data_IF_040267577960
#
_entry.id   IF_040267577960
#
_cell.length_a   1.000
_cell.length_b   1.000
_cell.length_c   1.000
_cell.angle_alpha   90.00
_cell.angle_beta   90.00
_cell.angle_gamma   90.00
#
_symmetry.space_group_name_H-M   'P 1'
#
loop_
_entity.id
_entity.type
_entity.pdbx_description
1 polymer ?
#
# COMPACT_ATOMS: atom_id res chain seq x y z
N UNK A 1 34.00 -92.23 -41.41
CA UNK A 1 34.38 -91.40 -41.11
C UNK A 1 33.44 -90.58 -41.53
N UNK A 2 32.62 -89.83 -40.84
CA UNK A 2 31.77 -88.09 -41.60
C UNK A 2 31.59 -87.25 -40.40
N UNK A 3 32.41 -86.23 -40.68
CA UNK A 3 32.26 -84.94 -39.83
C UNK A 3 30.57 -84.71 -39.63
N UNK A 4 30.56 -83.89 -38.76
CA UNK A 4 29.13 -83.47 -38.49
C UNK A 4 29.27 -82.13 -37.98
N UNK A 5 28.98 -80.95 -38.64
CA UNK A 5 29.37 -79.68 -38.30
C UNK A 5 28.18 -79.34 -37.57
N UNK A 6 28.33 -78.63 -36.40
CA UNK A 6 27.28 -77.86 -35.53
C UNK A 6 26.77 -76.36 -35.56
N UNK A 7 26.16 -76.28 -36.31
CA UNK A 7 25.21 -74.64 -36.50
C UNK A 7 25.01 -74.27 -35.18
N UNK A 8 26.03 -73.45 -34.24
CA UNK A 8 25.17 -72.44 -33.30
C UNK A 8 24.48 -71.18 -33.68
N UNK A 9 23.23 -70.69 -33.56
CA UNK A 9 22.78 -69.58 -33.93
C UNK A 9 22.60 -69.13 -32.37
N UNK A 10 23.07 -67.94 -32.74
CA UNK A 10 22.88 -66.60 -31.79
C UNK A 10 21.77 -66.02 -31.79
N UNK A 11 20.86 -65.91 -30.98
CA UNK A 11 19.75 -65.32 -31.02
C UNK A 11 19.91 -64.37 -30.42
N UNK A 12 20.21 -62.83 -30.93
CA UNK A 12 20.07 -61.68 -29.91
C UNK A 12 18.82 -60.95 -30.00
N UNK A 13 18.61 -60.88 -28.45
CA UNK A 13 17.30 -60.18 -28.20
C UNK A 13 17.73 -58.78 -28.16
N UNK A 14 17.19 -57.97 -28.50
CA UNK A 14 16.73 -56.24 -28.68
C UNK A 14 16.20 -56.07 -27.70
N UNK A 15 16.51 -55.13 -26.56
CA UNK A 15 15.58 -54.60 -25.45
C UNK A 15 15.41 -52.74 -25.94
N UNK A 16 14.35 -52.51 -26.94
CA UNK A 16 13.87 -51.49 -26.41
C UNK A 16 13.97 -50.75 -25.01
N UNK A 17 14.60 -49.57 -25.37
CA UNK A 17 14.91 -48.76 -23.84
C UNK A 17 12.78 -48.12 -24.60
N UNK A 18 12.13 -48.01 -24.08
CA UNK A 18 10.90 -47.00 -23.91
C UNK A 18 11.52 -45.63 -23.21
N UNK A 19 11.67 -45.09 -24.16
CA UNK A 19 12.22 -43.12 -23.64
C UNK A 19 11.08 -43.03 -23.18
N UNK A 20 10.06 -43.07 -22.24
CA UNK A 20 9.36 -42.62 -21.28
C UNK A 20 9.44 -41.13 -21.28
N UNK A 21 8.99 -40.21 -22.26
CA UNK A 21 8.32 -38.84 -21.92
C UNK A 21 7.94 -38.65 -20.99
N UNK A 22 8.06 -38.43 -20.08
CA UNK A 22 7.38 -38.34 -18.55
C UNK A 22 6.59 -36.65 -18.91
N UNK A 23 5.85 -36.65 -19.46
CA UNK A 23 5.00 -35.62 -19.33
C UNK A 23 4.88 -34.94 -17.59
N UNK A 24 5.51 -34.07 -17.49
CA UNK A 24 5.27 -33.28 -15.71
C UNK A 24 3.84 -33.05 -15.71
N UNK A 25 3.31 -33.62 -15.18
CA UNK A 25 2.00 -33.39 -14.73
C UNK A 25 1.91 -31.68 -13.65
N UNK A 26 2.00 -30.95 -14.15
CA UNK A 26 2.31 -29.38 -12.95
C UNK A 26 0.44 -30.03 -12.05
N UNK A 27 1.37 -30.10 -10.91
CA UNK A 27 0.60 -30.31 -9.65
C UNK A 27 -0.44 -29.71 -9.62
N UNK A 28 -2.06 -29.42 -10.07
CA UNK A 28 -3.24 -28.82 -9.97
C UNK A 28 -3.26 -28.42 -8.55
N UNK A 29 -2.99 -29.34 -7.53
CA UNK A 29 -2.75 -29.26 -5.98
C UNK A 29 -2.30 -27.71 -5.63
N UNK A 30 -3.20 -27.08 -5.06
CA UNK A 30 -2.58 -25.78 -4.36
C UNK A 30 -1.24 -26.26 -3.73
N UNK A 31 -0.42 -24.54 -3.15
CA UNK A 31 0.52 -25.17 -2.71
C UNK A 31 0.03 -25.01 -1.44
N UNK A 32 0.70 -25.63 -0.02
CA UNK A 32 0.59 -25.61 1.44
C UNK A 32 -0.20 -24.35 1.64
N UNK A 33 -1.35 -24.32 2.31
CA UNK A 33 -1.74 -22.48 2.92
C UNK A 33 -0.08 -21.98 3.89
N UNK A 34 0.25 -20.54 3.24
CA UNK A 34 1.10 -20.05 3.58
C UNK A 34 0.53 -19.02 4.26
N UNK A 35 1.14 -18.97 6.19
CA UNK A 35 0.64 -17.81 7.37
C UNK A 35 1.31 -16.54 6.45
N UNK A 36 0.71 -15.41 6.06
CA UNK A 36 1.23 -13.85 5.80
C UNK A 36 0.82 -13.16 6.78
N UNK A 37 1.68 -12.25 7.22
CA UNK A 37 1.63 -11.41 8.52
C UNK A 37 1.37 -10.00 7.26
N UNK A 38 0.44 -9.07 7.61
CA UNK A 38 0.34 -7.62 7.13
C UNK A 38 0.11 -6.73 7.72
N UNK A 39 1.24 -5.78 8.21
CA UNK A 39 1.10 -4.47 8.96
C UNK A 39 0.19 -3.53 7.87
N UNK A 40 -0.46 -3.37 8.72
CA UNK A 40 -1.37 -2.27 7.66
C UNK A 40 -0.74 -0.69 8.38
N UNK A 41 -1.32 0.34 7.49
CA UNK A 41 -0.74 2.04 7.74
C UNK A 41 -0.99 2.84 8.89
N UNK A 42 -2.49 2.43 9.42
CA UNK A 42 -3.11 2.67 10.16
C UNK A 42 -4.30 1.62 10.26
N UNK A 43 -5.36 2.31 11.64
CA UNK A 43 -6.71 1.41 11.69
C UNK A 43 -7.42 1.23 10.76
N UNK A 44 -8.18 -0.09 10.69
CA UNK A 44 -8.96 -0.60 9.65
C UNK A 44 -9.87 0.37 9.19
N UNK A 45 -9.90 0.73 7.65
CA UNK A 45 -10.49 1.73 7.14
C UNK A 45 -11.00 1.42 5.81
N UNK A 46 -12.07 2.68 5.25
CA UNK A 46 -12.36 2.23 4.12
C UNK A 46 -11.46 1.79 3.13
N UNK A 47 -9.91 2.56 3.67
CA UNK A 47 -8.83 2.33 2.37
C UNK A 47 -8.14 0.90 2.39
N UNK A 48 -8.69 -0.41 3.35
CA UNK A 48 -8.20 -1.14 3.40
C UNK A 48 -9.89 -2.12 3.01
N UNK A 49 -10.42 -1.74 2.00
CA UNK A 49 -12.17 -2.37 2.00
C UNK A 49 -11.35 -3.70 1.30
N UNK A 50 -10.59 -3.13 -0.20
CA UNK A 50 -10.13 -4.05 -0.94
C UNK A 50 -9.51 -5.25 -0.25
N UNK A 51 -8.68 -5.44 0.97
CA UNK A 51 -8.66 -6.02 1.49
C UNK A 51 -9.25 -7.36 2.42
N UNK A 52 -10.03 -6.32 3.10
CA UNK A 52 -11.37 -7.38 3.84
C UNK A 52 -12.14 -8.37 2.99
N UNK A 53 -12.45 -7.45 1.78
CA UNK A 53 -12.99 -8.13 0.63
C UNK A 53 -12.74 -9.43 0.00
N UNK A 54 -11.44 -9.28 -0.02
CA UNK A 54 -10.31 -10.44 -0.15
C UNK A 54 -10.61 -11.62 0.65
N UNK A 55 -10.09 -11.19 1.85
CA UNK A 55 -10.26 -12.08 2.83
C UNK A 55 -11.77 -13.12 2.91
N UNK A 56 -12.81 -11.96 3.29
CA UNK A 56 -13.78 -12.66 2.82
C UNK A 56 -14.60 -13.25 1.63
N UNK A 57 -14.14 -13.04 1.09
CA UNK A 57 -14.18 -13.77 -0.47
C UNK A 57 -13.71 -15.31 -0.78
N UNK A 58 -12.43 -15.31 0.13
CA UNK A 58 -11.28 -16.55 0.53
C UNK A 58 -10.49 -16.51 -0.97
N UNK A 59 -9.84 -15.06 -1.42
CA UNK A 59 -9.02 -15.04 -2.68
C UNK A 59 -8.11 -15.21 -2.36
N UNK A 60 -7.46 -14.45 -0.77
CA UNK A 60 -6.50 -15.25 -0.69
C UNK A 60 -6.15 -17.10 -0.36
N UNK A 61 -6.86 -17.29 0.03
CA UNK A 61 -7.39 -18.90 0.43
C UNK A 61 -7.01 -19.78 -0.83
N UNK A 62 -7.70 -19.06 -2.21
CA UNK A 62 -7.39 -19.67 -3.34
C UNK A 62 -6.24 -19.63 -3.82
N UNK A 63 -5.69 -19.16 -3.50
CA UNK A 63 -4.08 -18.74 -3.88
C UNK A 63 -2.95 -19.05 -3.07
N UNK A 64 -3.40 -20.17 -1.63
CA UNK A 64 -2.88 -20.77 -0.67
C UNK A 64 -1.91 -19.61 0.36
N UNK A 65 -2.94 -18.87 0.57
CA UNK A 65 -2.37 -17.83 1.60
C UNK A 65 -3.54 -17.52 2.47
N UNK A 66 -3.24 -17.63 3.83
CA UNK A 66 -3.61 -17.32 5.43
C UNK A 66 -2.84 -15.93 5.28
N UNK A 67 -3.66 -14.62 5.19
CA UNK A 67 -3.38 -12.88 5.46
C UNK A 67 -4.37 -12.91 6.77
N UNK A 68 -3.10 -12.34 7.66
CA UNK A 68 -3.64 -11.86 9.01
C UNK A 68 -3.00 -10.28 8.74
N UNK A 69 -3.83 -9.57 8.88
CA UNK A 69 -4.11 -8.09 8.76
C UNK A 69 -4.00 -7.50 10.54
N UNK A 70 -2.56 -6.42 10.69
CA UNK A 70 -2.54 -6.22 12.06
C UNK A 70 -2.24 -4.53 11.98
N UNK A 71 -2.73 -4.27 13.14
CA UNK A 71 -2.82 -2.49 12.77
C UNK A 71 -1.73 -1.86 14.08
N UNK A 72 -0.75 -1.72 13.67
CA UNK A 72 0.25 -0.92 14.52
C UNK A 72 0.29 -0.13 15.71
N UNK A 73 0.89 -0.23 16.43
CA UNK A 73 0.47 0.68 18.12
C UNK A 73 0.58 2.06 17.76
N UNK A 74 1.35 2.68 16.30
CA UNK A 74 1.49 4.24 16.23
C UNK A 74 1.28 4.01 14.68
N UNK A 75 1.24 5.40 13.98
CA UNK A 75 1.18 5.21 12.32
C UNK A 75 2.72 5.26 11.79
N UNK A 76 3.62 5.43 12.53
CA UNK A 76 4.82 5.30 12.12
C UNK A 76 5.45 3.99 12.26
N UNK A 77 4.91 3.12 12.93
CA UNK A 77 5.52 1.50 13.14
C UNK A 77 5.80 1.07 11.88
N UNK A 78 4.95 0.90 11.02
CA UNK A 78 5.05 0.19 9.88
C UNK A 78 6.25 -0.69 9.04
N UNK A 79 6.83 0.64 8.62
CA UNK A 79 8.52 0.02 7.95
C UNK A 79 9.00 -0.37 9.04
N UNK A 80 9.14 0.23 10.00
CA UNK A 80 10.33 -0.30 11.06
C UNK A 80 9.88 -1.55 11.40
N UNK A 81 8.40 -2.47 12.00
CA UNK A 81 8.14 -3.40 12.10
C UNK A 81 8.83 -4.64 11.02
N UNK A 82 8.19 -4.01 9.99
CA UNK A 82 8.20 -4.71 8.05
C UNK A 82 10.14 -4.95 8.11
N UNK A 83 10.50 -3.68 8.32
CA UNK A 83 12.44 -3.72 8.44
C UNK A 83 12.95 -4.81 9.52
N UNK A 84 12.01 -4.69 10.83
CA UNK A 84 12.61 -5.80 12.13
C UNK A 84 12.20 -7.28 11.70
N UNK A 85 11.62 -7.16 10.19
CA UNK A 85 11.29 -8.89 10.35
C UNK A 85 9.74 -9.45 10.93
N UNK A 86 9.18 -8.26 11.56
CA UNK A 86 8.03 -8.39 12.50
C UNK A 86 6.33 -8.89 11.33
N UNK A 87 6.75 -8.13 10.25
CA UNK A 87 5.23 -8.71 9.07
C UNK A 87 6.13 -9.32 8.17
N UNK A 88 5.25 -10.08 7.06
CA UNK A 88 6.05 -10.37 5.83
C UNK A 88 5.63 -9.33 5.30
N UNK A 89 5.02 -8.56 5.07
CA UNK A 89 4.16 -7.52 4.10
C UNK A 89 3.82 -6.06 4.88
N UNK A 90 4.31 -5.07 4.23
CA UNK A 90 3.33 -3.70 5.38
C UNK A 90 2.72 -2.65 4.52
N UNK A 91 1.67 -2.27 4.49
CA UNK A 91 0.81 -0.89 3.59
C UNK A 91 1.26 0.45 4.55
N UNK A 92 2.21 0.87 3.39
CA UNK A 92 3.12 2.04 3.78
C UNK A 92 2.61 3.10 2.59
N UNK A 93 3.24 4.48 2.51
CA UNK A 93 3.40 5.23 1.86
C UNK A 93 4.33 5.40 0.76
N UNK A 94 4.39 6.04 -0.43
CA UNK A 94 5.57 6.46 -1.26
C UNK A 94 6.87 7.15 -0.56
N UNK A 95 6.46 8.29 0.14
CA UNK A 95 7.61 9.24 0.95
C UNK A 95 8.13 8.16 2.08
N UNK A 96 7.63 7.49 2.71
CA UNK A 96 7.85 6.65 3.59
C UNK A 96 9.20 5.67 3.18
N UNK A 97 8.64 4.99 1.99
CA UNK A 97 9.88 4.40 1.28
C UNK A 97 10.80 4.71 0.86
N UNK A 98 10.75 5.79 0.20
CA UNK A 98 11.77 6.59 -0.13
C UNK A 98 12.77 7.26 0.73
N UNK A 99 12.23 7.24 1.88
CA UNK A 99 12.50 7.92 3.21
C UNK A 99 13.32 6.69 4.05
N UNK A 100 12.97 5.56 4.36
CA UNK A 100 13.30 4.30 4.83
C UNK A 100 14.55 3.71 3.91
N UNK A 101 14.33 4.18 2.76
CA UNK A 101 15.58 3.65 1.83
C UNK A 101 17.11 4.82 1.62
N UNK A 102 16.18 6.19 2.08
CA UNK A 102 17.75 7.34 2.15
C UNK A 102 18.90 6.84 3.56
N UNK A 103 17.69 5.85 4.52
CA UNK A 103 18.21 5.96 5.52
C UNK A 103 19.14 4.27 5.94
N UNK A 104 19.10 3.66 4.70
CA UNK A 104 19.60 2.48 4.14
C UNK A 104 18.44 1.17 4.50
N UNK A 105 17.27 1.49 4.92
CA UNK A 105 16.20 0.26 4.97
C UNK A 105 16.67 -0.30 3.38
N UNK A 106 16.46 -1.77 3.19
CA UNK A 106 16.42 -2.68 2.36
C UNK A 106 15.03 -3.05 1.86
N UNK A 107 14.12 -1.81 1.29
CA UNK A 107 12.42 -2.38 1.21
C UNK A 107 12.33 -1.99 0.27
N UNK A 108 10.88 -2.36 -0.62
CA UNK A 108 10.59 -2.07 -2.27
C UNK A 108 9.39 -2.26 -2.09
N UNK A 109 8.90 -1.56 -2.49
CA UNK A 109 7.25 -1.39 -2.59
C UNK A 109 6.81 -1.94 -3.51
N UNK A 110 5.79 -3.24 -3.84
CA UNK A 110 5.49 -4.12 -4.61
C UNK A 110 4.12 -4.19 -5.20
N UNK A 111 3.66 -2.67 -5.19
CA UNK A 111 2.40 -2.22 -5.88
C UNK A 111 1.64 -1.27 -4.96
N UNK A 112 0.84 -0.40 -5.87
CA UNK A 112 0.26 0.82 -5.23
C UNK A 112 -1.39 0.20 -4.80
N UNK A 113 -1.90 0.69 -3.99
CA UNK A 113 -3.28 0.30 -3.58
C UNK A 113 -3.79 1.70 -3.87
N UNK A 114 -3.11 3.26 -3.69
CA UNK A 114 -3.97 4.30 -3.91
C UNK A 114 -2.70 5.65 -4.77
N UNK A 115 -3.01 5.59 -5.87
CA UNK A 115 -2.20 6.11 -6.87
C UNK A 115 -2.16 8.02 -6.79
N UNK A 116 -2.91 8.28 -6.07
CA UNK A 116 -3.42 9.76 -6.02
C UNK A 116 -3.00 10.39 -4.58
N UNK A 117 -2.30 11.32 -4.22
CA UNK A 117 -2.28 12.09 -2.70
C UNK A 117 -3.74 11.97 -1.87
N UNK A 118 -4.14 11.20 -0.82
CA UNK A 118 -5.21 11.50 0.12
C UNK A 118 -5.07 12.58 1.05
N UNK A 119 -3.61 12.65 1.41
CA UNK A 119 -3.02 13.28 2.58
C UNK A 119 -3.46 14.95 2.07
N UNK A 120 -4.11 15.72 3.10
CA UNK A 120 -4.84 16.98 3.28
C UNK A 120 -4.39 17.79 4.75
N UNK A 121 -4.11 18.94 4.47
CA UNK A 121 -4.83 19.86 5.67
C UNK A 121 -6.03 19.74 5.94
N UNK A 122 -6.63 19.95 7.36
CA UNK A 122 -7.86 19.69 7.14
C UNK A 122 -8.27 20.47 8.43
N UNK A 123 -9.02 21.45 8.14
CA UNK A 123 -9.56 22.45 9.20
C UNK A 123 -10.58 22.44 9.68
N UNK A 124 -11.35 22.83 10.57
CA UNK A 124 -12.95 23.17 10.69
C UNK A 124 -13.22 25.11 10.79
N UNK A 125 -14.19 25.80 10.55
CA UNK A 125 -14.31 26.95 10.42
C UNK A 125 -14.30 28.11 11.30
N UNK A 126 -14.45 27.54 12.41
CA UNK A 126 -13.65 28.19 13.67
C UNK A 126 -12.43 28.58 13.77
N UNK A 127 -11.36 27.84 12.91
CA UNK A 127 -9.90 27.86 13.50
C UNK A 127 -9.60 28.73 11.77
N UNK A 128 -10.63 29.06 11.03
CA UNK A 128 -10.09 30.50 9.89
C UNK A 128 -9.24 29.90 8.97
N UNK A 129 -8.79 28.59 8.69
CA UNK A 129 -8.06 28.44 7.83
C UNK A 129 -8.34 27.85 6.43
N UNK A 130 -8.08 28.63 5.53
CA UNK A 130 -8.91 28.77 3.67
C UNK A 130 -7.46 28.23 2.89
N UNK A 131 -6.32 29.13 3.34
CA UNK A 131 -4.94 28.82 2.68
C UNK A 131 -3.82 28.27 3.53
N UNK A 132 -2.82 27.59 3.03
CA UNK A 132 -1.28 27.05 3.44
C UNK A 132 -0.64 28.61 4.10
N UNK A 133 -1.46 29.96 3.78
CA UNK A 133 -0.92 31.21 4.25
C UNK A 133 -1.61 31.19 5.44
N UNK A 134 -3.00 31.06 5.59
CA UNK A 134 -3.31 31.34 6.98
C UNK A 134 -3.18 30.22 8.15
N UNK A 135 -2.43 29.07 8.36
CA UNK A 135 -1.51 28.70 9.19
C UNK A 135 -0.87 29.12 9.83
N UNK A 136 -0.14 30.76 9.76
CA UNK A 136 0.31 31.36 10.46
C UNK A 136 -0.21 31.52 12.21
N UNK A 137 0.56 31.34 13.09
CA UNK A 137 0.55 31.17 14.18
C UNK A 137 -0.27 29.63 14.57
N UNK A 138 -0.37 29.36 14.16
CA UNK A 138 -1.88 28.15 14.41
C UNK A 138 -0.75 27.09 14.69
N UNK A 139 -2.05 25.97 15.46
CA UNK A 139 -1.80 24.46 15.71
C UNK A 139 -1.62 23.97 14.82
N UNK A 140 -0.95 22.94 14.10
CA UNK A 140 -1.03 21.72 13.46
C UNK A 140 -0.83 20.41 14.29
N UNK A 141 -1.81 19.68 13.78
CA UNK A 141 -1.90 18.06 14.51
C UNK A 141 -1.11 17.36 13.53
N UNK A 142 -0.38 16.22 13.50
CA UNK A 142 0.55 15.09 12.90
C UNK A 142 -0.14 14.07 13.34
N UNK A 143 -0.32 13.01 12.85
CA UNK A 143 -0.31 11.23 12.36
C UNK A 143 1.11 10.88 13.12
N UNK A 144 2.03 11.99 12.97
CA UNK A 144 3.76 11.53 13.89
C UNK A 144 4.46 10.95 12.88
N UNK A 145 3.72 11.12 11.60
CA UNK A 145 4.40 9.68 10.73
C UNK A 145 5.83 10.79 9.92
N UNK A 146 6.80 10.57 9.65
CA UNK A 146 7.97 11.73 9.76
C UNK A 146 8.00 12.43 8.25
N UNK A 147 7.60 11.89 7.07
CA UNK A 147 7.41 13.00 6.00
C UNK A 147 6.16 13.96 6.19
N UNK A 148 5.23 14.01 6.97
CA UNK A 148 4.16 14.87 7.63
C UNK A 148 4.94 16.09 8.02
N UNK A 149 5.59 16.32 8.67
CA UNK A 149 6.33 17.54 9.61
C UNK A 149 7.62 18.16 8.18
N UNK A 150 8.16 17.34 7.05
CA UNK A 150 8.39 18.14 6.23
C UNK A 150 7.56 18.57 4.96
N UNK A 151 6.55 17.99 4.94
CA UNK A 151 5.15 18.55 4.31
C UNK A 151 4.98 19.96 4.65
N UNK A 152 4.78 20.08 6.03
CA UNK A 152 4.46 21.17 6.62
C UNK A 152 5.28 22.01 6.55
N UNK A 153 6.21 21.95 6.45
CA UNK A 153 7.66 22.53 6.81
C UNK A 153 7.66 23.54 5.14
N UNK A 154 7.48 22.35 3.73
CA UNK A 154 7.67 22.73 2.95
C UNK A 154 6.95 23.67 1.47
N UNK A 155 5.35 23.34 2.60
CA UNK A 155 3.71 24.08 2.18
C UNK A 155 4.10 25.36 2.87
N UNK A 156 4.92 25.44 3.98
CA UNK A 156 4.77 26.50 4.99
C UNK A 156 5.81 27.66 4.34
N UNK A 157 6.94 27.18 3.73
CA UNK A 157 7.91 27.70 3.21
C UNK A 157 7.25 28.50 1.80
N UNK A 158 6.30 27.55 0.72
CA UNK A 158 5.98 27.99 0.13
C UNK A 158 4.77 28.86 -0.47
N UNK A 159 3.82 28.95 0.92
CA UNK A 159 2.88 30.08 0.97
C UNK A 159 3.69 31.23 1.97
N UNK A 160 4.83 31.55 2.12
CA UNK A 160 5.58 32.58 2.16
C UNK A 160 5.34 32.70 4.17
N UNK A 161 5.13 31.70 4.93
CA UNK A 161 4.74 31.58 6.41
C UNK A 161 6.30 30.88 6.79
N UNK A 162 6.69 31.46 7.81
CA UNK A 162 7.78 31.13 8.60
C UNK A 162 7.34 29.84 9.42
N UNK A 163 8.18 28.70 9.34
CA UNK A 163 7.47 27.38 10.03
C UNK A 163 7.81 27.23 11.44
N UNK A 164 8.40 28.17 12.51
CA UNK A 164 8.62 28.45 13.74
C UNK A 164 7.40 28.97 14.07
N UNK A 165 6.32 29.61 13.38
CA UNK A 165 5.25 30.56 13.93
C UNK A 165 4.46 29.35 14.21
N UNK A 166 4.77 28.04 13.45
CA UNK A 166 3.32 27.02 13.37
C UNK A 166 3.56 26.02 14.34
N UNK A 167 2.90 25.56 15.40
CA UNK A 167 3.00 24.69 16.28
C UNK A 167 2.68 23.70 16.10
N UNK A 168 3.34 22.56 15.37
CA UNK A 168 3.62 21.11 15.29
C UNK A 168 3.37 20.23 16.74
N UNK A 169 2.14 19.42 16.67
CA UNK A 169 2.00 18.75 17.30
C UNK A 169 1.51 17.47 16.99
N UNK A 170 2.11 15.96 17.29
CA UNK A 170 1.41 14.43 16.89
C UNK A 170 0.64 14.43 18.09
N UNK A 171 -0.34 14.17 17.36
CA UNK A 171 -1.76 13.33 18.29
C UNK A 171 -2.20 12.17 17.43
N UNK A 172 -1.27 11.22 16.84
CA UNK A 172 -1.56 9.97 16.45
C UNK A 172 -2.67 9.66 15.31
N UNK A 173 -3.54 8.31 16.05
CA UNK A 173 -4.86 8.24 15.55
C UNK A 173 -5.41 9.48 15.74
N UNK A 174 -5.43 10.78 16.67
CA UNK A 174 -6.72 11.43 16.82
C UNK A 174 -6.77 12.72 16.39
N UNK A 175 -6.47 12.70 14.74
CA UNK A 175 -6.92 13.66 14.04
C UNK A 175 -8.11 14.59 14.18
N UNK A 176 -9.05 13.68 14.03
CA UNK A 176 -10.55 14.21 14.09
C UNK A 176 -10.66 14.24 15.89
N UNK A 177 -10.65 14.15 16.21
CA UNK A 177 -10.99 14.44 18.08
C UNK A 177 -9.92 15.27 18.26
N UNK A 178 -8.31 15.70 18.06
CA UNK A 178 -7.52 16.60 18.39
C UNK A 178 -8.50 18.13 17.42
N UNK A 179 -8.91 17.95 16.42
CA UNK A 179 -9.85 19.59 15.80
C UNK A 179 -11.18 19.34 17.13
N UNK A 180 -11.70 18.80 17.26
CA UNK A 180 -13.02 18.85 17.84
C UNK A 180 -13.06 19.24 19.07
N UNK A 181 -11.68 18.77 19.77
CA UNK A 181 -11.51 19.50 20.97
C UNK A 181 -10.67 20.79 20.88
N UNK A 182 -10.59 21.25 19.86
CA UNK A 182 -9.86 22.42 19.66
C UNK A 182 -8.31 22.35 20.20
N UNK A 183 -7.71 21.39 20.48
CA UNK A 183 -6.17 21.10 20.74
C UNK A 183 -5.24 21.48 19.35
N UNK A 184 -5.88 21.19 18.43
CA UNK A 184 -5.40 22.04 16.79
C UNK A 184 -6.25 22.90 16.36
N UNK A 185 -5.56 23.40 15.60
CA UNK A 185 -6.43 24.53 14.77
C UNK A 185 -6.56 23.94 13.42
N UNK A 186 -6.28 23.37 12.79
CA UNK A 186 -5.56 21.99 11.92
C UNK A 186 -4.79 20.71 11.91
N UNK A 187 -4.75 20.10 11.01
CA UNK A 187 -4.31 18.76 10.97
C UNK A 187 -4.05 18.67 8.92
N UNK A 188 -2.51 18.50 9.47
CA UNK A 188 -1.93 17.68 8.25
C UNK A 188 -1.52 16.08 8.41
N UNK A 189 -1.67 15.04 7.49
CA UNK A 189 -1.88 14.04 7.51
C UNK A 189 -3.13 13.15 7.66
N UNK A 190 -4.69 14.41 8.06
CA UNK A 190 -6.03 13.55 7.69
C UNK A 190 -6.03 13.44 5.67
N UNK A 191 -7.13 12.27 5.49
CA UNK A 191 -7.32 11.91 4.41
C UNK A 191 -8.18 12.77 3.93
N UNK A 192 -8.24 13.37 2.59
CA UNK A 192 -9.52 13.98 2.72
C UNK A 192 -11.08 13.15 2.40
N UNK A 193 -10.56 12.17 1.48
CA UNK A 193 -11.21 10.54 1.31
C UNK A 193 -12.10 10.07 2.87
N UNK A 194 -11.09 10.68 3.66
CA UNK A 194 -12.19 9.56 5.36
C UNK A 194 -12.38 10.46 5.81
N UNK A 195 -11.26 11.51 6.70
CA UNK A 195 -11.10 12.61 7.84
C UNK A 195 -11.98 13.72 7.39
N UNK A 196 -12.40 13.59 6.12
CA UNK A 196 -12.79 14.65 5.38
C UNK A 196 -14.03 14.89 5.53
N UNK A 197 -14.74 13.29 4.99
CA UNK A 197 -15.99 12.95 4.88
C UNK A 197 -16.38 12.42 5.87
N UNK A 198 -15.67 12.05 7.40
CA UNK A 198 -16.20 11.93 8.62
C UNK A 198 -16.52 13.26 9.01
N UNK A 199 -15.97 13.94 8.96
CA UNK A 199 -16.80 15.99 9.29
C UNK A 199 -17.78 16.24 8.46
N UNK A 200 -17.81 15.94 7.31
CA UNK A 200 -18.76 16.25 6.34
C UNK A 200 -20.17 15.53 7.01
N UNK A 201 -19.88 14.61 7.32
CA UNK A 201 -21.10 13.68 7.88
C UNK A 201 -21.48 13.58 9.49
N UNK A 202 -20.89 14.95 10.13
CA UNK A 202 -20.91 15.25 11.05
C UNK A 202 -21.38 16.61 11.18
N UNK A 203 -21.68 17.35 9.79
CA UNK A 203 -22.15 18.47 9.47
C UNK A 203 -21.06 19.35 9.89
N UNK A 204 -19.79 19.53 10.19
CA UNK A 204 -18.68 20.57 10.30
C UNK A 204 -18.09 21.18 9.33
N UNK A 205 -18.45 21.09 8.10
CA UNK A 205 -18.00 21.73 7.16
C UNK A 205 -16.69 21.78 6.93
N UNK A 206 -15.79 21.18 6.96
CA UNK A 206 -14.55 21.27 7.10
C UNK A 206 -13.92 21.90 5.60
N UNK A 207 -12.63 22.55 6.01
CA UNK A 207 -11.34 23.04 4.98
C UNK A 207 -10.80 22.06 4.86
N UNK A 208 -10.87 21.93 3.28
CA UNK A 208 -9.91 20.80 2.97
C UNK A 208 -8.74 21.03 1.67
N UNK A 209 -7.38 21.15 1.97
CA UNK A 209 -6.32 21.83 1.34
C UNK A 209 -5.65 20.51 1.42
N UNK A 210 -5.76 19.84 0.21
CA UNK A 210 -5.06 18.50 -0.59
C UNK A 210 -3.61 19.22 -0.93
N UNK A 211 -2.44 18.55 -0.15
CA UNK A 211 -1.30 18.41 -0.42
C UNK A 211 -0.65 18.65 -1.83
N UNK A 212 -1.32 17.84 -3.08
CA UNK A 212 -0.87 18.39 -4.03
C UNK A 212 -1.42 19.79 -5.00
N UNK A 213 -2.43 20.20 -4.01
CA UNK A 213 -2.70 21.62 -4.30
C UNK A 213 -2.02 22.44 -3.89
N UNK A 214 -0.98 21.91 -2.55
CA UNK A 214 -0.46 23.39 -1.46
C UNK A 214 1.27 23.25 -1.98
N UNK A 215 1.98 22.20 -3.19
CA UNK A 215 2.72 22.17 -3.54
C UNK A 215 3.26 20.90 -3.37
N UNK A 216 2.63 19.54 -2.70
CA UNK A 216 3.50 18.39 -3.03
C UNK A 216 2.85 17.93 -4.55
N UNK A 217 4.14 17.68 -5.34
CA UNK A 217 3.37 16.79 -6.16
C UNK A 217 2.78 15.50 -5.82
N UNK A 218 2.03 15.31 -7.19
CA UNK A 218 1.37 13.47 -6.97
C UNK A 218 2.23 12.59 -6.73
N UNK A 219 1.82 11.71 -5.80
CA UNK A 219 2.87 10.61 -5.16
C UNK A 219 1.40 9.76 -5.00
N UNK A 220 2.09 8.04 -4.85
CA UNK A 220 1.20 6.95 -4.42
C UNK A 220 0.91 7.08 -2.79
N UNK A 221 -0.38 7.32 -2.50
CA UNK A 221 -0.45 7.48 -0.97
C UNK A 221 -0.32 5.97 -0.40
N UNK A 222 -0.90 5.06 -0.84
CA UNK A 222 -1.07 3.79 0.32
C UNK A 222 -0.33 2.64 -0.87
N UNK A 223 0.99 2.17 -0.56
CA UNK A 223 1.55 1.22 -1.11
C UNK A 223 1.90 -0.22 -0.77
N UNK A 224 2.10 -1.36 -0.86
CA UNK A 224 2.44 -2.48 -0.38
C UNK A 224 3.45 -2.66 -0.32
N UNK A 225 4.64 -2.90 0.75
CA UNK A 225 6.20 -2.97 1.15
C UNK A 225 6.58 -4.52 1.27
N UNK A 226 7.70 -4.52 0.94
CA UNK A 226 8.44 -5.66 1.31
C UNK A 226 9.58 -4.98 1.73
N UNK A 227 10.57 -6.32 2.59
CA UNK A 227 11.59 -6.27 2.53
C UNK A 227 12.32 -7.11 1.24
N UNK A 228 13.75 -6.73 0.42
CA UNK A 228 14.25 -7.13 -0.71
C UNK A 228 14.57 -8.55 -0.88
N UNK A 229 15.05 -8.57 0.64
CA UNK A 229 15.19 -10.11 0.53
C UNK A 229 14.21 -11.45 0.61
N UNK A 230 12.84 -10.66 1.49
CA UNK A 230 11.40 -11.79 1.30
C UNK A 230 11.32 -11.45 -0.29
N UNK A 231 11.11 -10.31 -1.19
CA UNK A 231 11.08 -10.10 -2.19
C UNK A 231 11.74 -11.42 -3.26
N UNK A 232 13.06 -11.33 -2.99
CA UNK A 232 13.85 -12.49 -3.62
C UNK A 232 13.36 -13.94 -3.23
N UNK A 233 13.52 -14.13 -1.93
CA UNK A 233 13.45 -15.63 -1.16
C UNK A 233 11.84 -16.15 -1.86
N UNK A 234 10.79 -15.08 -1.59
CA UNK A 234 9.59 -15.11 -1.68
C UNK A 234 8.50 -14.73 -2.77
N UNK A 235 9.02 -14.41 -3.93
CA UNK A 235 8.20 -13.24 -5.24
C UNK A 235 7.15 -14.10 -5.40
N UNK A 236 7.25 -15.43 -5.42
CA UNK A 236 5.89 -16.16 -5.91
C UNK A 236 4.52 -16.20 -4.49
N UNK A 237 5.10 -16.05 -3.62
CA UNK A 237 4.40 -15.42 -2.56
C UNK A 237 3.48 -13.76 -2.65
N UNK A 238 4.50 -13.40 -3.15
CA UNK A 238 4.49 -11.81 -3.33
C UNK A 238 3.61 -11.93 -4.08
N UNK A 239 3.82 -12.19 -5.50
CA UNK A 239 3.07 -12.24 -6.90
C UNK A 239 1.25 -12.75 -6.34
N UNK A 240 1.21 -14.01 -5.62
CA UNK A 240 -0.41 -14.70 -5.39
C UNK A 240 -0.91 -13.23 -3.84
N UNK A 241 -0.22 -13.12 -3.18
CA UNK A 241 -1.13 -11.94 -2.80
C UNK A 241 -1.50 -10.93 -3.24
N UNK A 242 -0.43 -9.92 -4.28
CA UNK A 242 -1.17 -9.09 -5.00
C UNK A 242 -2.05 -9.48 -6.26
N UNK A 243 -2.01 -10.44 -6.80
CA UNK A 243 -3.25 -11.23 -7.63
C UNK A 243 -4.41 -11.47 -6.59
N UNK A 244 -4.56 -11.46 -5.38
CA UNK A 244 -6.10 -12.11 -4.62
C UNK A 244 -5.94 -10.21 -4.33
N UNK A 245 -5.37 -9.82 -3.94
CA UNK A 245 -5.59 -8.05 -3.23
C UNK A 245 -6.32 -7.65 -4.64
N UNK A 246 -5.93 -7.57 -5.63
CA UNK A 246 -6.69 -6.83 -6.75
C UNK A 246 -7.74 -7.55 -6.89
N UNK A 247 -8.05 -8.81 -7.09
CA UNK A 247 -9.83 -9.63 -6.81
C UNK A 247 -10.55 -8.91 -6.03
N UNK A 248 -10.14 -8.57 -4.93
CA UNK A 248 -10.63 -7.73 -3.75
C UNK A 248 -11.27 -6.43 -3.54
N UNK A 249 -10.18 -5.46 -4.36
CA UNK A 249 -10.37 -4.04 -4.93
C UNK A 249 -11.26 -4.28 -6.12
N UNK A 250 -10.90 -5.07 -7.07
CA UNK A 250 -12.45 -5.68 -8.29
C UNK A 250 -13.87 -5.96 -7.61
N UNK A 251 -13.38 -6.85 -6.45
CA UNK A 251 -15.01 -6.92 -5.89
C UNK A 251 -15.88 -5.52 -4.97
N UNK A 252 -14.79 -4.67 -4.45
CA UNK A 252 -15.15 -3.43 -4.18
C UNK A 252 -15.40 -2.65 -4.74
N UNK A 253 -14.91 -2.41 -5.66
CA UNK A 253 -15.41 -1.75 -7.50
C UNK A 253 -16.62 -2.18 -7.74
N UNK A 254 -16.89 -3.15 -7.56
CA UNK A 254 -18.17 -3.95 -8.28
C UNK A 254 -19.76 -3.45 -7.43
N UNK A 255 -19.36 -3.95 -6.26
CA UNK A 255 -20.54 -3.24 -5.38
C UNK A 255 -19.76 -3.13 -4.07
N UNK A 256 -19.68 -1.92 -3.73
CA UNK A 256 -18.82 -1.31 -2.48
C UNK A 256 -19.69 -1.93 -1.31
N UNK A 257 -21.54 -1.47 -1.23
CA UNK A 257 -21.49 -1.58 -0.33
C UNK A 257 -21.76 -3.25 0.48
N UNK A 258 -21.45 -4.26 -0.42
CA UNK A 258 -20.99 -5.58 -0.01
C UNK A 258 -19.73 -5.69 0.40
N UNK A 259 -18.69 -4.70 -0.37
CA UNK A 259 -17.46 -5.26 0.42
C UNK A 259 -17.15 -4.23 1.75
N UNK A 260 -17.95 -3.30 1.88
CA UNK A 260 -18.06 -2.45 3.25
C UNK A 260 -18.58 -3.05 4.46
N UNK A 261 -19.85 -4.12 4.32
CA UNK A 261 -20.31 -5.10 4.51
C UNK A 261 -19.36 -6.05 5.39
N UNK A 262 -18.59 -6.45 4.75
CA UNK A 262 -17.06 -7.73 4.82
C UNK A 262 -16.50 -6.79 5.95
N UNK A 263 -15.94 -5.77 5.39
CA UNK A 263 -14.77 -4.65 6.64
C UNK A 263 -15.74 -4.44 8.13
N UNK A 264 -16.95 -3.87 7.95
CA UNK A 264 -17.31 -3.62 9.20
C UNK A 264 -17.89 -5.44 9.88
N UNK A 265 -17.96 -5.93 9.09
CA UNK A 265 -17.82 -7.54 9.91
C UNK A 265 -16.82 -7.76 10.52
N UNK A 266 -15.82 -7.57 9.76
CA UNK A 266 -14.23 -8.15 10.71
C UNK A 266 -13.83 -7.09 11.56
N UNK A 267 -14.34 -5.73 11.88
CA UNK A 267 -14.29 -4.50 12.40
C UNK A 267 -15.51 -4.04 13.29
N UNK A 268 -16.04 -4.24 13.89
CA UNK A 268 -17.30 -4.08 14.53
C UNK A 268 -17.33 -2.43 14.80
N UNK A 269 -16.52 -2.16 15.50
CA UNK A 269 -16.37 -0.78 15.84
C UNK A 269 -16.35 0.80 15.09
N UNK A 270 -16.16 0.10 13.40
CA UNK A 270 -16.51 0.81 12.33
C UNK A 270 -18.00 1.52 12.15
N UNK A 271 -17.95 2.76 11.65
CA UNK A 271 -19.12 3.05 11.29
C UNK A 271 -19.65 2.87 9.89
N UNK A 272 -20.47 1.63 9.52
CA UNK A 272 -20.52 1.58 8.05
C UNK A 272 -20.82 2.53 7.19
N UNK A 273 -21.43 4.30 7.68
CA UNK A 273 -21.79 4.96 6.48
C UNK A 273 -21.08 5.66 6.55
N UNK A 274 -20.05 6.01 7.04
CA UNK A 274 -18.61 6.36 7.19
C UNK A 274 -18.13 5.36 5.98
N UNK A 275 -17.65 4.51 6.56
CA UNK A 275 -16.88 3.33 5.52
C UNK A 275 -17.25 3.65 3.77
N UNK A 276 -18.74 3.57 4.12
CA UNK A 276 -19.36 3.45 2.58
C UNK A 276 -19.18 4.92 1.83
N UNK A 277 -19.27 6.04 2.22
CA UNK A 277 -19.13 7.23 2.01
C UNK A 277 -17.79 7.50 1.25
N UNK A 278 -16.39 7.48 2.16
CA UNK A 278 -15.00 7.31 2.00
C UNK A 278 -14.59 5.81 1.07
N UNK A 279 -15.39 5.18 0.88
CA UNK A 279 -15.25 4.01 -0.36
C UNK A 279 -15.43 4.53 -1.69
N UNK A 280 -16.63 5.19 -1.63
CA UNK A 280 -17.09 6.29 -3.50
C UNK A 280 -16.45 6.92 -3.09
N UNK A 281 -16.26 7.54 -2.34
CA UNK A 281 -14.78 9.23 -2.58
C UNK A 281 -13.28 8.20 -3.11
N UNK A 282 -13.01 7.08 -2.80
CA UNK A 282 -11.93 6.80 -3.14
C UNK A 282 -11.50 6.05 -4.19
N UNK A 283 -12.95 5.32 -4.82
CA UNK A 283 -12.72 4.75 -6.15
C UNK A 283 -12.27 5.18 -7.35
N UNK A 284 -12.43 6.45 -7.52
CA UNK A 284 -11.99 6.79 -8.28
C UNK A 284 -10.03 6.74 -8.69
N UNK A 285 -9.61 6.51 -7.42
CA UNK A 285 -8.05 6.67 -6.77
C UNK A 285 -7.94 5.24 -6.72
N UNK A 286 -8.32 4.39 -6.40
CA UNK A 286 -7.71 2.96 -6.48
C UNK A 286 -7.81 2.17 -8.07
N UNK A 287 -8.60 2.81 -8.70
CA UNK A 287 -8.54 2.58 -10.35
C UNK A 287 -8.56 3.84 -10.98
N UNK A 288 -7.27 4.69 -11.03
CA UNK A 288 -6.99 5.74 -11.94
C UNK A 288 -7.38 5.70 -13.44
N UNK A 289 -7.86 4.73 -14.24
CA UNK A 289 -7.96 4.93 -15.55
C UNK A 289 -7.22 4.00 -16.54
N UNK A 290 -7.08 3.86 -17.39
CA UNK A 290 -6.23 2.94 -18.47
C UNK A 290 -6.17 1.52 -18.63
N UNK A 291 -5.08 1.41 -19.36
CA UNK A 291 -5.40 -0.50 -19.17
C UNK A 291 -3.81 -1.16 -18.03
N UNK A 292 -3.36 -0.21 -17.48
CA UNK A 292 -2.69 -0.47 -16.33
C UNK A 292 -3.23 -1.70 -15.37
N UNK A 293 -2.77 -2.11 -15.22
CA UNK A 293 -3.27 -3.59 -13.77
C UNK A 293 -3.62 -2.58 -12.26
N UNK A 294 -4.09 -3.16 -11.47
CA UNK A 294 -4.31 -2.80 -10.11
C UNK A 294 -3.06 -2.91 -9.32
N UNK A 295 -2.47 -1.60 -8.58
CA UNK A 295 -1.66 -2.15 -8.32
C UNK A 295 -0.14 -1.01 -9.07
N UNK A 296 -0.44 -1.08 -9.95
CA UNK A 296 0.91 -0.67 -11.23
C UNK A 296 1.46 0.92 -11.08
N UNK A 297 2.58 1.18 -10.70
CA UNK A 297 3.63 2.31 -9.82
C UNK A 297 4.30 2.93 -11.50
N UNK A 298 4.30 4.14 -11.60
CA UNK A 298 5.03 4.66 -12.83
C UNK A 298 6.64 5.17 -12.03
N UNK A 299 7.56 4.41 -12.48
CA UNK A 299 8.64 4.91 -11.94
C UNK A 299 8.96 6.04 -12.59
N UNK A 300 8.86 6.83 -13.39
CA UNK A 300 8.64 8.21 -13.71
C UNK A 300 8.64 9.54 -12.91
N UNK A 301 7.05 9.14 -12.63
CA UNK A 301 6.02 9.56 -11.44
C UNK A 301 7.34 9.43 -10.26
N UNK A 302 7.64 8.25 -10.01
CA UNK A 302 8.21 8.65 -8.30
C UNK A 302 9.80 9.06 -8.26
N UNK A 303 10.24 8.44 -9.75
CA UNK A 303 11.75 9.55 -9.72
C UNK A 303 11.58 11.41 -9.85
N UNK A 304 10.25 11.73 -10.20
CA UNK A 304 9.94 12.97 -10.04
C UNK A 304 9.99 13.52 -8.69
N UNK A 305 8.70 12.52 -8.00
CA UNK A 305 8.67 12.92 -6.67
C UNK A 305 10.36 12.60 -5.87
N UNK A 306 10.46 11.76 -5.72
CA UNK A 306 11.81 11.95 -5.21
C UNK A 306 12.80 12.58 -4.89
N UNK A 307 13.10 13.25 -6.70
CA UNK A 307 13.57 14.79 -7.10
C UNK A 307 13.33 15.83 -6.29
N UNK A 308 12.07 15.81 -5.88
CA UNK A 308 11.12 17.38 -5.36
C UNK A 308 11.72 16.88 -4.11
N UNK A 309 11.54 15.58 -3.16
CA UNK A 309 12.47 15.17 -2.21
C UNK A 309 13.49 15.54 -1.53
N UNK A 310 14.43 15.68 -2.41
CA UNK A 310 16.19 15.82 -2.57
C UNK A 310 16.27 17.01 -2.39
N UNK A 311 14.95 17.96 -3.43
CA UNK A 311 15.39 19.67 -3.71
C UNK A 311 14.66 20.33 -2.37
N UNK A 312 14.07 19.18 -1.77
CA UNK A 312 13.05 20.01 -0.45
C UNK A 312 13.94 19.66 0.79
N UNK A 313 15.15 19.29 0.71
CA UNK A 313 15.82 18.34 1.66
C UNK A 313 14.92 17.38 2.47
N UNK A 314 14.30 16.36 1.91
CA UNK A 314 13.29 15.24 3.14
C UNK A 314 14.37 14.01 2.67
N UNK A 315 14.88 14.13 1.84
CA UNK A 315 15.79 12.44 1.69
C UNK A 315 17.43 13.59 1.29
N UNK A 316 18.69 12.85 1.86
CA UNK A 316 19.83 13.13 1.62
C UNK A 316 20.52 12.77 0.34
N UNK A 317 20.02 11.76 -0.03
CA UNK A 317 20.62 11.15 -1.64
C UNK A 317 19.99 10.92 -2.71
N UNK A 318 19.76 11.17 -3.76
CA UNK A 318 19.72 10.93 -5.17
C UNK A 318 18.72 9.70 -4.74
N UNK A 319 17.48 9.48 -5.11
CA UNK A 319 16.84 8.31 -4.83
C UNK A 319 17.08 7.81 -6.22
N UNK A 320 17.06 6.45 -6.35
CA UNK A 320 17.22 5.47 -7.48
C UNK A 320 15.38 4.53 -7.26
N UNK A 321 14.32 5.43 -8.06
CA UNK A 321 13.26 4.99 -7.78
C UNK A 321 12.96 3.63 -8.33
N UNK A 322 13.87 3.22 -9.75
CA UNK A 322 13.79 1.22 -10.37
C UNK A 322 14.00 0.36 -9.34
N UNK A 323 14.89 0.68 -7.99
CA UNK A 323 15.20 0.51 -7.23
C UNK A 323 14.29 0.30 -5.50
N UNK A 324 13.53 1.12 -5.87
CA UNK A 324 12.11 1.46 -4.57
C UNK A 324 11.21 1.07 -4.69
N UNK A 325 10.87 0.59 -6.34
CA UNK A 325 9.57 0.18 -6.56
C UNK A 325 9.89 -1.51 -7.54
N UNK A 326 8.57 -2.31 -7.70
CA UNK A 326 8.47 -3.07 -8.88
C UNK A 326 6.79 -3.05 -9.30
N UNK A 327 6.73 -3.31 -10.19
CA UNK A 327 5.33 -3.97 -11.05
C UNK A 327 5.31 -5.51 -11.55
N UNK A 328 6.60 -6.01 -11.03
CA UNK A 328 6.89 -7.41 -11.24
C UNK A 328 6.04 -8.75 -10.96
N UNK A 329 5.37 -8.14 -9.75
CA UNK A 329 4.26 -9.29 -9.29
C UNK A 329 3.13 -8.58 -9.62
N UNK A 330 2.72 -8.02 -10.36
CA UNK A 330 1.54 -7.43 -10.52
C UNK A 330 0.49 -8.49 -11.34
N UNK A 331 -1.17 -8.54 -11.24
CA UNK A 331 -1.31 -9.50 -12.07
C UNK A 331 -0.99 -8.43 -13.98
N UNK A 332 -0.92 -10.36 -14.51
CA UNK A 332 -0.40 -9.80 -15.96
C UNK A 332 0.92 -8.95 -16.15
N UNK A 333 1.72 -8.70 -15.59
CA UNK A 333 3.40 -8.32 -15.59
C UNK A 333 3.94 -9.77 -15.06
N UNK A 334 5.06 -10.14 -16.14
CA UNK A 334 5.82 -10.70 -16.01
C UNK A 334 5.74 -12.31 -15.37
N UNK A 335 4.78 -13.07 -16.76
CA UNK A 335 4.26 -14.46 -16.75
C UNK A 335 5.39 -15.07 -17.77
#
# INVERSE_FOLDING_TARGET
MRKTLAAATTLATLTAVAAGCGVKQDSTALPPTRSLNLMLDFFPNADHVGLYAAIADGEFGKVGLAVHPRTPSDPSAPLKLLAAGRADLAISYEPEVLLARDRGLRVVSVGAIVQRPLTSIIALGAARVSTPASLDGKRVGTAGIPYQSAYLKTILARANVNPNAVRETNVGFNLVPAMLSRKVDATLGGFWNYEGVQLALQHRAPTIIRVDAAGVPTYDELVVVARKDYVRDHGATVRRFMRALGAGYAAARRDPRRAVGQLVKANPDLDAKLQLASVRATLPVFFPGGRRPFGYQDTGAWARYGAWMLRNQLIKHPPNAGAALTNEFLPGQGV
#
